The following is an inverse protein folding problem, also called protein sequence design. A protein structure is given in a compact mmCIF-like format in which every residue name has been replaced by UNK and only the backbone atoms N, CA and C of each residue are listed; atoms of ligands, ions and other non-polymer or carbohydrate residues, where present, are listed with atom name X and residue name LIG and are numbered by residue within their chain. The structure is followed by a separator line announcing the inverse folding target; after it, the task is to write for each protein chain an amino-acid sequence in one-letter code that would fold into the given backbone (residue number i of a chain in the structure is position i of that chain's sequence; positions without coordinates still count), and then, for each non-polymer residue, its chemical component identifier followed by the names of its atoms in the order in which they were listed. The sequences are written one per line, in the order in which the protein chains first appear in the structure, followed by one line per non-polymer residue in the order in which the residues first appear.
data_IF_769633773268
#
_entry.id   IF_769633773268
#
_cell.length_a   1.000
_cell.length_b   1.000
_cell.length_c   1.000
_cell.angle_alpha   90.00
_cell.angle_beta   90.00
_cell.angle_gamma   90.00
#
_symmetry.space_group_name_H-M   'P 1'
#
loop_
_entity.id
_entity.type
_entity.pdbx_description
1 polymer ?
#
# COMPACT_ATOMS: atom_id res chain seq x y z
N UNK A 1 -73.48 -39.66 56.43
CA UNK A 1 -73.19 -38.35 56.28
C UNK A 1 -71.96 -38.69 55.21
N UNK A 2 -71.78 -38.76 53.88
CA UNK A 2 -71.05 -38.80 52.61
C UNK A 2 -70.25 -37.69 52.20
N UNK A 3 -69.12 -37.73 52.29
CA UNK A 3 -68.27 -36.17 52.23
C UNK A 3 -67.43 -36.92 50.59
N UNK A 4 -68.05 -36.30 49.82
CA UNK A 4 -67.28 -36.60 48.66
C UNK A 4 -65.98 -35.30 47.81
N UNK A 5 -64.94 -35.89 48.08
CA UNK A 5 -63.82 -35.30 47.76
C UNK A 5 -63.72 -34.66 46.54
N UNK A 6 -63.56 -34.00 45.38
CA UNK A 6 -63.18 -33.35 44.21
C UNK A 6 -62.03 -32.85 44.17
N UNK A 7 -61.27 -34.16 43.37
CA UNK A 7 -59.91 -33.95 43.16
C UNK A 7 -59.90 -32.67 42.14
N UNK A 8 -59.62 -31.48 41.82
CA UNK A 8 -58.78 -30.70 40.87
C UNK A 8 -57.85 -30.93 39.70
N UNK A 9 -57.64 -31.68 38.97
CA UNK A 9 -56.42 -31.82 38.29
C UNK A 9 -55.97 -30.82 37.35
N UNK A 10 -55.36 -30.20 38.17
CA UNK A 10 -54.95 -28.32 37.13
C UNK A 10 -53.89 -29.31 36.44
N UNK A 11 -54.13 -29.29 35.00
CA UNK A 11 -53.15 -29.54 33.84
C UNK A 11 -52.10 -27.94 33.26
N UNK A 12 -51.15 -28.25 34.11
CA UNK A 12 -50.73 -27.13 33.50
C UNK A 12 -50.07 -27.58 32.16
N UNK A 13 -50.41 -26.73 30.92
CA UNK A 13 -49.61 -26.93 29.34
C UNK A 13 -48.29 -25.81 29.62
N UNK A 14 -47.48 -26.70 29.33
CA UNK A 14 -45.96 -25.82 29.00
C UNK A 14 -46.43 -25.48 27.62
N UNK A 15 -46.56 -24.17 27.25
CA UNK A 15 -46.20 -23.96 25.91
C UNK A 15 -44.65 -23.53 25.47
N UNK A 16 -44.36 -24.44 25.68
CA UNK A 16 -43.01 -24.41 24.83
C UNK A 16 -42.93 -23.54 23.72
N UNK A 17 -42.58 -22.36 23.85
CA UNK A 17 -42.25 -21.10 22.88
C UNK A 17 -40.66 -21.63 22.15
N UNK A 18 -41.45 -22.52 21.29
CA UNK A 18 -39.75 -23.00 19.99
C UNK A 18 -39.60 -21.07 19.45
N UNK A 19 -38.88 -20.39 20.04
CA UNK A 19 -37.77 -19.34 19.47
C UNK A 19 -37.40 -19.98 18.08
N UNK A 20 -38.05 -20.20 16.79
CA UNK A 20 -37.09 -20.26 15.64
C UNK A 20 -36.73 -19.01 15.70
N UNK A 21 -35.21 -19.23 15.29
CA UNK A 21 -34.02 -18.45 15.51
C UNK A 21 -34.59 -18.20 13.70
N UNK A 22 -34.79 -16.98 13.40
CA UNK A 22 -34.84 -16.62 12.52
C UNK A 22 -33.73 -16.67 11.35
N UNK A 23 -33.68 -17.92 10.26
CA UNK A 23 -32.26 -18.29 9.94
C UNK A 23 -31.81 -17.15 8.78
N UNK A 24 -30.61 -16.64 8.96
CA UNK A 24 -30.80 -15.03 8.47
C UNK A 24 -30.30 -15.84 6.67
N UNK A 25 -30.86 -15.36 6.06
CA UNK A 25 -30.71 -15.75 4.36
C UNK A 25 -29.67 -14.89 4.08
N UNK A 26 -28.72 -15.54 3.05
CA UNK A 26 -27.80 -14.73 2.02
C UNK A 26 -28.26 -13.67 1.49
N UNK A 27 -28.13 -12.59 1.52
CA UNK A 27 -28.65 -11.15 1.00
C UNK A 27 -28.47 -11.66 -0.76
N UNK A 28 -29.80 -11.04 -1.52
CA UNK A 28 -29.00 -12.02 -3.11
C UNK A 28 -29.22 -10.56 -3.76
N UNK A 29 -28.28 -10.07 -4.73
CA UNK A 29 -27.99 -9.01 -5.69
C UNK A 29 -29.38 -8.81 -6.51
N UNK A 30 -29.90 -7.72 -6.67
CA UNK A 30 -31.20 -7.57 -7.36
C UNK A 30 -30.48 -7.25 -9.07
N UNK A 31 -31.28 -8.44 -9.45
CA UNK A 31 -30.46 -8.34 -11.32
C UNK A 31 -31.02 -6.97 -12.10
N UNK A 32 -30.43 -6.16 -12.62
CA UNK A 32 -30.86 -4.84 -13.31
C UNK A 32 -30.13 -4.56 -14.48
N UNK A 33 -30.92 -5.34 -15.72
CA UNK A 33 -30.68 -5.03 -16.87
C UNK A 33 -29.30 -4.04 -17.46
N UNK A 34 -27.77 -4.24 -18.27
CA UNK A 34 -26.99 -3.74 -18.31
C UNK A 34 -26.00 -3.90 -19.29
N UNK A 35 -25.90 -3.39 -20.57
CA UNK A 35 -24.88 -3.69 -21.42
C UNK A 35 -23.49 -3.45 -21.53
N UNK A 36 -22.76 -3.72 -21.21
CA UNK A 36 -21.25 -3.26 -21.20
C UNK A 36 -20.83 -3.68 -23.25
N UNK A 37 -20.73 -2.49 -23.29
CA UNK A 37 -19.94 -2.39 -24.60
C UNK A 37 -18.95 -2.55 -24.47
N UNK A 38 -18.15 -2.99 -26.00
CA UNK A 38 -16.78 -3.48 -26.20
C UNK A 38 -16.65 -3.45 -27.45
N UNK A 39 -15.08 -3.22 -27.63
CA UNK A 39 -14.76 -3.97 -29.36
C UNK A 39 -15.13 -5.25 -29.72
N UNK A 40 -14.60 -5.72 -28.89
CA UNK A 40 -14.50 -7.03 -29.18
C UNK A 40 -16.43 -8.18 -28.60
N UNK A 41 -16.67 -7.41 -28.73
CA UNK A 41 -18.46 -7.68 -28.09
C UNK A 41 -19.08 -7.04 -27.28
N UNK A 42 -20.62 -6.91 -27.30
CA UNK A 42 -21.12 -6.21 -26.18
C UNK A 42 -21.17 -7.57 -25.48
N UNK A 43 -21.44 -7.40 -23.48
CA UNK A 43 -21.85 -8.60 -22.89
C UNK A 43 -22.67 -8.08 -22.34
N UNK A 44 -23.79 -8.84 -21.71
CA UNK A 44 -24.95 -8.74 -20.81
C UNK A 44 -24.31 -8.67 -19.52
N UNK A 45 -24.54 -7.70 -18.24
CA UNK A 45 -24.04 -7.64 -16.98
C UNK A 45 -25.15 -6.67 -15.82
N UNK A 46 -25.97 -8.05 -15.32
CA UNK A 46 -27.49 -7.68 -14.60
C UNK A 46 -26.64 -7.38 -13.01
N UNK A 47 -25.58 -7.34 -12.90
CA UNK A 47 -24.93 -6.46 -11.82
C UNK A 47 -24.01 -5.62 -12.03
N UNK A 48 -23.54 -4.82 -12.94
CA UNK A 48 -23.53 -3.39 -13.27
C UNK A 48 -23.29 -2.47 -12.52
N UNK A 49 -24.29 -2.59 -11.44
CA UNK A 49 -24.81 -1.23 -10.74
C UNK A 49 -23.85 -1.52 -9.28
N UNK A 50 -23.53 -2.62 -9.22
CA UNK A 50 -22.73 -3.14 -8.00
C UNK A 50 -21.26 -2.04 -8.64
N UNK A 51 -21.03 -1.53 -9.67
CA UNK A 51 -19.70 -1.24 -9.51
C UNK A 51 -20.44 0.97 -9.40
N UNK A 52 -19.58 1.45 -8.07
CA UNK A 52 -19.51 2.46 -8.13
C UNK A 52 -18.50 2.85 -7.27
N UNK A 53 -17.90 4.06 -9.07
CA UNK A 53 -16.19 4.36 -8.76
C UNK A 53 -16.18 5.83 -7.45
N UNK A 54 -17.29 5.98 -7.40
CA UNK A 54 -17.27 7.34 -6.28
C UNK A 54 -17.68 6.67 -4.81
N UNK A 55 -17.98 5.24 -4.77
CA UNK A 55 -18.31 4.60 -2.91
C UNK A 55 -19.14 5.37 -2.59
N UNK A 56 -20.28 6.05 -2.53
CA UNK A 56 -21.40 6.86 -2.21
C UNK A 56 -22.83 6.29 -2.32
N UNK A 57 -22.61 5.16 -3.78
CA UNK A 57 -24.52 4.93 -3.93
C UNK A 57 -24.71 4.52 -2.57
N UNK A 58 -25.94 4.95 -2.22
CA UNK A 58 -26.73 4.31 -1.31
C UNK A 58 -26.65 3.19 -1.00
N UNK A 59 -27.30 2.53 -2.41
CA UNK A 59 -27.74 1.36 -2.64
C UNK A 59 -27.24 0.28 -2.82
N UNK A 60 -25.63 0.38 -3.27
CA UNK A 60 -24.56 -0.14 -3.55
C UNK A 60 -24.41 -0.59 -1.02
N UNK A 61 -24.08 0.53 -0.70
CA UNK A 61 -23.47 0.19 0.65
C UNK A 61 -24.45 -0.18 1.35
N UNK A 62 -25.72 -0.16 1.13
CA UNK A 62 -26.90 -1.23 1.45
C UNK A 62 -26.62 -2.56 1.77
N UNK A 63 -26.21 -2.51 0.22
CA UNK A 63 -26.56 -3.90 -0.32
C UNK A 63 -25.17 -4.29 0.69
N UNK A 64 -23.55 -4.13 0.21
CA UNK A 64 -22.84 -4.56 1.03
C UNK A 64 -23.02 -4.70 2.85
N UNK A 65 -23.55 -3.64 3.42
CA UNK A 65 -23.94 -3.96 4.90
C UNK A 65 -24.65 -5.12 4.77
N UNK A 66 -25.91 -5.24 4.02
CA UNK A 66 -26.40 -6.35 4.57
C UNK A 66 -25.63 -7.83 4.07
N UNK A 67 -24.65 -8.02 3.23
CA UNK A 67 -23.49 -9.15 3.05
C UNK A 67 -22.29 -9.29 4.58
N UNK A 68 -22.26 -7.72 5.09
CA UNK A 68 -21.14 -8.19 6.23
C UNK A 68 -22.12 -8.60 7.44
N UNK A 69 -23.21 -8.10 7.81
CA UNK A 69 -24.27 -8.44 8.37
C UNK A 69 -24.14 -10.23 8.33
N UNK A 70 -24.88 -10.67 7.38
CA UNK A 70 -24.67 -12.03 7.42
C UNK A 70 -23.37 -12.54 7.25
N UNK A 71 -22.25 -12.64 6.77
CA UNK A 71 -20.73 -12.82 6.97
C UNK A 71 -20.88 -12.60 8.12
N UNK A 72 -20.86 -11.82 9.21
CA UNK A 72 -20.54 -12.05 10.64
C UNK A 72 -21.67 -12.87 11.63
N UNK A 73 -22.98 -12.49 11.32
CA UNK A 73 -23.27 -13.70 11.45
C UNK A 73 -22.95 -15.20 11.51
N UNK A 74 -22.98 -15.32 10.07
CA UNK A 74 -22.20 -16.75 9.68
C UNK A 74 -20.92 -17.14 10.33
N UNK A 75 -19.95 -16.31 10.75
CA UNK A 75 -18.77 -16.61 11.27
C UNK A 75 -18.89 -16.51 12.93
N UNK A 76 -19.77 -15.89 13.28
CA UNK A 76 -20.03 -15.88 15.06
C UNK A 76 -20.05 -17.13 15.49
N UNK A 77 -20.62 -18.29 14.96
CA UNK A 77 -20.04 -19.57 15.58
C UNK A 77 -18.71 -19.90 15.44
N UNK A 78 -17.56 -19.41 15.11
CA UNK A 78 -16.28 -19.78 15.15
C UNK A 78 -15.22 -19.05 15.79
N UNK A 79 -16.08 -17.89 16.43
CA UNK A 79 -15.36 -16.76 17.01
C UNK A 79 -14.46 -17.54 18.24
N UNK A 80 -15.28 -18.00 19.14
CA UNK A 80 -14.42 -18.58 20.10
C UNK A 80 -12.73 -19.51 19.51
N UNK A 81 -12.75 -20.08 18.39
CA UNK A 81 -12.30 -20.63 18.12
C UNK A 81 -10.88 -19.70 17.29
N UNK A 82 -11.40 -18.78 16.41
CA UNK A 82 -10.70 -17.73 15.90
C UNK A 82 -9.78 -16.52 16.96
N UNK A 83 -10.65 -16.41 18.14
CA UNK A 83 -10.21 -15.66 18.76
C UNK A 83 -8.62 -16.43 19.75
N UNK A 84 -8.81 -17.72 19.58
CA UNK A 84 -7.93 -18.74 20.34
C UNK A 84 -7.04 -18.53 19.56
N UNK A 85 -7.03 -19.15 18.24
CA UNK A 85 -5.95 -19.16 17.23
C UNK A 85 -5.12 -18.13 16.70
N UNK A 86 -5.92 -17.07 17.17
CA UNK A 86 -5.14 -15.40 17.13
C UNK A 86 -4.64 -15.16 17.81
N UNK A 87 -4.58 -15.57 19.26
CA UNK A 87 -4.00 -15.35 20.59
C UNK A 87 -3.04 -16.53 20.55
N UNK A 88 -2.99 -17.46 20.24
CA UNK A 88 -1.46 -18.21 20.33
C UNK A 88 -0.94 -18.14 18.40
N UNK A 89 -1.35 -17.56 17.57
CA UNK A 89 -0.22 -16.92 16.90
C UNK A 89 0.24 -15.64 17.15
N UNK A 90 -0.26 -14.56 17.93
CA UNK A 90 0.09 -13.46 18.63
C UNK A 90 1.37 -13.76 19.85
N UNK A 91 1.11 -15.03 20.37
CA UNK A 91 1.58 -15.25 21.32
C UNK A 91 2.92 -15.86 21.29
N UNK A 92 3.17 -16.35 19.44
CA UNK A 92 4.60 -16.65 18.78
C UNK A 92 5.50 -15.86 18.49
N UNK A 93 4.70 -14.54 18.50
CA UNK A 93 5.35 -13.64 17.48
C UNK A 93 6.68 -12.56 18.58
N UNK A 94 7.88 -12.51 18.71
CA UNK A 94 8.17 -11.42 19.22
C UNK A 94 8.21 -10.23 19.10
N UNK A 95 7.46 -9.40 20.33
CA UNK A 95 6.65 -8.22 19.82
C UNK A 95 7.73 -7.00 19.91
N UNK A 96 8.64 -7.10 20.71
CA UNK A 96 9.86 -6.21 20.54
C UNK A 96 11.13 -6.73 19.85
N UNK A 97 10.93 -6.39 18.33
CA UNK A 97 11.71 -6.98 17.37
C UNK A 97 12.90 -5.80 16.67
N UNK A 98 13.81 -6.10 16.06
CA UNK A 98 14.61 -5.52 15.52
C UNK A 98 15.14 -5.82 13.84
N UNK A 99 15.01 -5.27 12.69
CA UNK A 99 15.87 -5.41 11.45
C UNK A 99 16.96 -6.07 11.95
N UNK A 100 17.72 -6.88 11.43
CA UNK A 100 18.96 -6.56 10.95
C UNK A 100 19.62 -4.99 10.72
N UNK A 101 20.68 -4.46 10.82
CA UNK A 101 20.71 -2.97 10.48
C UNK A 101 21.83 -3.43 9.33
N UNK A 102 21.16 -2.52 8.42
CA UNK A 102 22.40 -2.35 6.72
C UNK A 102 23.28 -1.15 6.79
N UNK A 103 24.19 -1.49 6.22
CA UNK A 103 25.43 0.07 6.69
C UNK A 103 24.87 0.82 5.36
N UNK A 104 24.66 2.57 5.32
CA UNK A 104 24.59 2.98 3.85
C UNK A 104 25.83 4.67 4.48
N UNK A 105 26.52 4.84 3.82
CA UNK A 105 27.33 5.80 4.40
C UNK A 105 27.88 5.80 5.29
N UNK A 106 27.41 6.88 6.14
CA UNK A 106 28.19 7.21 7.46
C UNK A 106 26.91 6.30 8.71
N UNK A 107 26.11 5.66 8.24
CA UNK A 107 25.16 5.25 8.87
C UNK A 107 24.74 3.89 8.91
N UNK A 108 24.24 2.95 9.97
CA UNK A 108 23.35 1.72 10.27
C UNK A 108 22.00 1.62 10.25
N UNK A 109 21.47 1.55 9.24
CA UNK A 109 19.94 1.89 9.12
C UNK A 109 19.21 1.07 9.78
N UNK A 110 17.83 0.57 10.44
CA UNK A 110 17.26 -0.28 10.95
C UNK A 110 15.66 0.08 11.10
N UNK A 111 14.54 -1.22 11.45
CA UNK A 111 13.42 -0.49 12.13
C UNK A 111 13.34 -1.41 13.27
N UNK A 112 12.70 -1.53 14.17
CA UNK A 112 12.20 -2.00 15.26
C UNK A 112 10.75 -1.71 16.20
N UNK A 113 9.96 -3.19 16.43
CA UNK A 113 8.65 -2.53 16.83
C UNK A 113 8.66 -2.58 18.15
N UNK A 114 7.65 -2.07 18.60
CA UNK A 114 7.55 -1.81 20.32
C UNK A 114 6.71 -2.85 20.79
N UNK A 115 6.50 -3.68 22.34
CA UNK A 115 5.24 -4.15 22.10
C UNK A 115 3.89 -3.25 22.32
N UNK A 116 2.73 -3.79 21.84
CA UNK A 116 1.64 -3.30 22.13
C UNK A 116 1.63 -1.96 20.51
N UNK A 117 2.67 -1.92 20.20
CA UNK A 117 2.17 -0.89 18.82
C UNK A 117 2.33 -1.99 17.53
N UNK A 118 1.43 -0.95 16.79
CA UNK A 118 1.28 -1.52 15.26
C UNK A 118 2.20 -1.41 14.34
N UNK A 119 2.40 0.12 14.49
CA UNK A 119 3.63 0.29 13.37
C UNK A 119 5.23 0.54 13.51
N UNK A 120 6.02 0.18 12.59
CA UNK A 120 7.58 -0.08 12.68
C UNK A 120 8.29 1.93 13.36
N UNK A 121 9.11 1.66 13.81
CA UNK A 121 9.83 2.78 13.98
C UNK A 121 11.27 2.97 13.17
N UNK A 122 11.78 3.69 12.24
CA UNK A 122 12.81 3.79 11.42
C UNK A 122 14.12 4.63 12.40
N UNK A 123 14.82 4.12 11.91
CA UNK A 123 15.67 4.13 13.20
C UNK A 123 16.96 4.49 12.15
N UNK A 124 18.13 4.98 12.64
CA UNK A 124 19.50 4.98 12.37
C UNK A 124 20.31 5.10 13.42
N UNK A 125 21.93 4.86 13.25
CA UNK A 125 23.01 4.97 14.24
C UNK A 125 24.30 5.15 13.54
N UNK A 126 25.29 6.01 14.04
CA UNK A 126 26.38 6.74 13.15
C UNK A 126 27.08 4.94 13.16
N UNK A 127 28.06 4.42 12.81
CA UNK A 127 28.95 3.74 12.46
C UNK A 127 29.97 3.58 13.44
N UNK A 128 30.07 5.32 13.61
CA UNK A 128 31.55 5.45 14.49
C UNK A 128 31.13 5.60 16.00
N UNK A 129 29.84 4.82 16.15
CA UNK A 129 29.17 5.27 17.58
C UNK A 129 28.36 6.54 17.68
N UNK A 130 27.64 6.33 18.77
CA UNK A 130 26.41 7.55 19.35
C UNK A 130 25.19 7.11 19.32
N UNK A 131 24.28 8.10 19.93
CA UNK A 131 22.83 8.10 20.28
C UNK A 131 22.03 7.15 19.00
N UNK A 132 21.30 6.52 19.18
CA UNK A 132 20.45 6.30 18.38
C UNK A 132 19.38 7.09 17.90
N UNK A 133 19.11 7.37 16.69
CA UNK A 133 18.34 8.34 16.25
C UNK A 133 16.77 8.40 15.05
N UNK A 134 15.65 8.67 15.62
CA UNK A 134 14.94 8.10 15.26
C UNK A 134 14.47 9.17 13.76
N UNK A 135 14.05 8.30 12.63
CA UNK A 135 14.38 8.68 11.56
C UNK A 135 12.54 8.98 11.41
N UNK A 136 11.59 8.37 11.46
CA UNK A 136 9.93 7.89 11.60
C UNK A 136 9.51 7.06 12.21
N UNK A 137 9.13 7.48 13.22
CA UNK A 137 8.25 7.46 14.46
C UNK A 137 6.53 6.82 13.54
N UNK A 138 6.48 5.26 13.30
CA UNK A 138 5.00 5.54 12.19
C UNK A 138 3.66 5.86 13.26
N UNK A 139 4.30 5.40 14.34
CA UNK A 139 3.13 5.17 15.20
C UNK A 139 2.49 6.43 15.68
N UNK A 140 3.67 7.34 15.73
CA UNK A 140 3.13 9.01 15.73
C UNK A 140 2.57 9.41 14.52
N UNK A 141 3.02 9.39 13.65
CA UNK A 141 2.28 9.40 12.13
C UNK A 141 0.97 9.15 11.74
N UNK A 142 0.36 7.95 12.66
CA UNK A 142 -0.84 7.36 12.33
C UNK A 142 -1.50 8.12 12.86
N UNK A 143 -1.42 8.97 14.19
CA UNK A 143 -2.28 8.83 15.38
C UNK A 143 -3.44 9.78 14.71
N UNK A 144 -4.58 9.90 14.83
CA UNK A 144 -6.11 9.99 14.91
C UNK A 144 -6.44 10.21 13.47
N UNK A 145 -5.82 8.61 12.82
CA UNK A 145 -6.21 8.67 11.21
C UNK A 145 -6.47 6.95 11.61
N UNK A 146 -7.98 6.35 10.44
CA UNK A 146 -8.60 5.17 10.88
C UNK A 146 -7.66 4.20 9.68
N UNK A 147 -6.51 5.12 8.94
CA UNK A 147 -5.36 3.90 8.19
C UNK A 147 -4.45 4.68 7.91
N UNK A 148 -3.09 4.28 7.91
CA UNK A 148 -1.58 4.93 7.66
C UNK A 148 -0.90 4.13 7.42
N UNK A 149 -0.27 3.80 6.19
CA UNK A 149 0.87 3.51 5.66
C UNK A 149 2.18 4.61 5.21
N UNK A 150 3.52 4.00 5.28
CA UNK A 150 4.44 4.43 4.99
C UNK A 150 5.08 3.22 4.11
N UNK A 151 5.10 3.44 2.93
CA UNK A 151 5.14 2.37 1.94
C UNK A 151 7.11 2.34 1.58
N UNK A 152 6.90 3.39 1.45
CA UNK A 152 8.68 3.63 1.30
C UNK A 152 9.39 4.45 1.61
N UNK A 153 10.96 5.08 1.78
CA UNK A 153 11.49 6.09 2.31
C UNK A 153 12.97 5.93 2.05
N UNK A 154 13.51 7.22 1.27
CA UNK A 154 14.89 6.90 1.43
C UNK A 154 15.40 8.45 1.86
N UNK A 155 16.51 7.87 2.50
CA UNK A 155 17.65 9.31 2.44
C UNK A 155 18.03 9.46 1.88
N UNK A 156 18.56 11.45 1.51
CA UNK A 156 19.55 11.89 0.36
C UNK A 156 20.78 11.02 0.73
N UNK A 157 21.55 11.71 -0.64
CA UNK A 157 22.77 11.35 -0.91
C UNK A 157 23.55 11.94 0.38
N UNK A 158 23.67 13.12 0.83
CA UNK A 158 24.15 13.91 2.25
C UNK A 158 23.63 13.54 3.45
N UNK A 159 22.83 12.41 3.90
CA UNK A 159 22.37 11.67 4.89
C UNK A 159 21.50 13.05 5.75
N UNK A 160 21.00 14.38 5.19
CA UNK A 160 20.18 15.09 6.12
C UNK A 160 18.41 15.13 6.42
N UNK A 161 18.45 14.36 5.00
CA UNK A 161 16.87 14.43 4.68
C UNK A 161 16.62 12.63 4.65
N UNK A 162 14.82 12.82 5.01
CA UNK A 162 14.13 11.47 4.18
C UNK A 162 12.87 11.86 3.55
N UNK A 163 13.11 11.56 2.52
CA UNK A 163 11.94 11.15 1.64
C UNK A 163 10.93 9.78 1.89
N UNK A 164 9.92 10.28 2.17
CA UNK A 164 8.56 9.20 2.57
C UNK A 164 7.00 9.38 1.70
N UNK A 165 6.76 7.98 1.30
CA UNK A 165 5.86 8.17 0.49
C UNK A 165 4.89 7.85 1.54
N UNK A 166 3.69 8.33 2.14
CA UNK A 166 2.62 8.18 3.12
C UNK A 166 1.17 7.85 2.33
N UNK A 167 0.42 7.32 3.11
CA UNK A 167 -0.97 6.74 2.21
C UNK A 167 -2.02 6.88 3.43
N UNK A 168 -3.06 7.16 3.59
CA UNK A 168 -3.68 7.91 4.86
C UNK A 168 -5.48 7.39 4.64
N UNK A 169 -5.58 6.58 3.51
CA UNK A 169 -6.91 6.65 2.67
C UNK A 169 -6.91 4.99 2.32
N UNK A 170 -5.70 4.49 2.45
CA UNK A 170 -5.84 2.74 2.06
C UNK A 170 -5.87 2.30 0.68
N UNK A 171 -5.75 3.82 -0.34
CA UNK A 171 -6.21 3.42 -1.35
C UNK A 171 -4.77 3.29 -2.54
N UNK A 172 -3.78 3.00 -2.20
CA UNK A 172 -2.17 2.82 -2.67
C UNK A 172 -2.47 3.94 -3.29
N UNK A 173 -2.73 4.91 -3.05
CA UNK A 173 -2.33 6.79 -3.68
C UNK A 173 -1.24 7.80 -3.00
N UNK A 174 0.44 7.32 -2.89
CA UNK A 174 0.91 8.16 -2.15
C UNK A 174 1.04 9.34 -1.93
N UNK A 175 1.28 10.13 -0.98
CA UNK A 175 1.70 11.06 -0.58
C UNK A 175 3.52 11.74 -0.42
N UNK A 176 4.19 12.15 -1.34
CA UNK A 176 5.58 12.61 -0.93
C UNK A 176 5.45 13.98 0.23
N UNK A 177 6.19 13.00 1.26
CA UNK A 177 6.74 14.02 2.63
C UNK A 177 8.13 13.85 2.77
N UNK A 178 8.68 14.59 3.10
CA UNK A 178 10.58 15.31 2.71
C UNK A 178 10.72 16.07 4.88
N UNK A 179 11.60 15.09 5.70
CA UNK A 179 11.84 15.33 7.18
C UNK A 179 13.23 15.73 6.93
N UNK A 180 13.91 17.08 7.26
CA UNK A 180 14.75 17.13 7.81
C UNK A 180 15.24 16.58 9.26
N UNK A 181 16.14 15.54 9.22
CA UNK A 181 16.93 14.72 10.27
C UNK A 181 17.58 15.58 11.32
N UNK A 182 17.93 16.58 11.22
CA UNK A 182 18.74 17.37 11.75
C UNK A 182 17.96 18.16 13.00
N UNK A 183 16.72 18.71 12.40
CA UNK A 183 15.61 19.43 12.95
C UNK A 183 14.15 18.86 13.62
N UNK A 184 14.63 17.22 13.17
CA UNK A 184 12.99 16.50 12.92
C UNK A 184 11.74 16.89 12.21
N UNK A 185 11.68 18.19 11.57
CA UNK A 185 10.92 18.84 10.94
C UNK A 185 10.75 18.39 9.55
N UNK A 186 9.35 18.37 9.22
CA UNK A 186 9.23 18.25 7.84
C UNK A 186 9.17 19.48 6.93
N UNK A 187 9.32 19.25 5.83
CA UNK A 187 9.46 20.42 4.54
C UNK A 187 7.89 20.52 4.31
N UNK A 188 7.80 21.86 3.55
CA UNK A 188 6.62 22.18 2.64
C UNK A 188 6.60 21.51 1.26
N UNK A 189 7.32 20.55 1.22
CA UNK A 189 6.96 19.90 -0.27
C UNK A 189 6.02 18.29 -0.24
N UNK A 190 5.11 18.38 -0.89
CA UNK A 190 4.36 17.54 -1.02
C UNK A 190 4.03 17.48 -2.01
N UNK A 191 3.65 16.02 -2.73
CA UNK A 191 2.90 15.82 -4.05
C UNK A 191 2.11 14.18 -3.46
N UNK A 192 0.79 14.54 -4.18
CA UNK A 192 -0.20 13.49 -4.08
C UNK A 192 -0.22 12.96 -5.49
N UNK A 193 -1.22 11.83 -5.18
CA UNK A 193 -1.25 10.88 -6.55
C UNK A 193 -0.11 9.64 -7.42
N UNK A 194 0.52 9.47 -6.29
CA UNK A 194 2.14 8.49 -6.21
C UNK A 194 2.04 7.49 -6.13
N UNK A 195 2.64 6.77 -6.96
CA UNK A 195 3.18 4.93 -6.69
C UNK A 195 3.81 5.35 -5.36
N UNK A 196 4.77 3.87 -5.07
CA UNK A 196 5.33 3.11 -3.74
C UNK A 196 6.72 3.81 -4.22
N UNK A 197 6.99 4.20 -5.30
CA UNK A 197 8.43 4.52 -5.68
C UNK A 197 9.31 5.55 -5.87
N UNK A 198 9.71 5.91 -5.49
CA UNK A 198 11.06 7.04 -5.11
C UNK A 198 12.44 6.98 -5.60
N UNK A 199 13.18 8.05 -6.07
CA UNK A 199 14.95 7.84 -6.07
C UNK A 199 15.56 9.42 -5.74
N UNK A 200 16.22 9.75 -5.71
CA UNK A 200 17.03 10.55 -5.06
C UNK A 200 17.99 10.80 -6.59
N UNK A 201 18.06 12.07 -6.72
CA UNK A 201 19.46 12.21 -7.34
C UNK A 201 20.31 12.89 -6.26
N UNK A 202 21.80 12.86 -6.60
CA UNK A 202 23.11 13.10 -5.90
C UNK A 202 23.29 14.42 -5.25
N UNK A 203 22.79 15.26 -5.85
CA UNK A 203 22.53 16.43 -5.74
C UNK A 203 21.60 16.66 -4.22
N UNK A 204 21.26 15.90 -3.60
CA UNK A 204 20.04 15.87 -2.23
C UNK A 204 19.52 17.21 -2.51
N UNK A 205 18.89 17.56 -3.61
CA UNK A 205 17.37 18.27 -3.71
C UNK A 205 16.28 17.67 -5.04
N UNK A 206 17.24 17.02 -5.80
CA UNK A 206 15.97 16.48 -6.60
C UNK A 206 15.78 14.67 -6.69
N UNK A 207 14.23 14.92 -6.90
CA UNK A 207 13.57 13.88 -6.48
C UNK A 207 13.43 13.36 -7.83
N UNK A 208 12.84 12.15 -7.81
CA UNK A 208 11.97 11.61 -8.93
C UNK A 208 10.89 10.70 -8.30
N UNK A 209 9.62 10.40 -8.70
CA UNK A 209 8.84 10.08 -8.25
C UNK A 209 7.86 9.67 -9.44
N UNK A 210 7.22 8.22 -8.93
CA UNK A 210 5.78 7.96 -10.21
C UNK A 210 4.48 8.48 -10.11
N UNK A 211 4.06 8.80 -10.73
CA UNK A 211 2.92 9.47 -10.54
C UNK A 211 1.98 8.40 -11.52
N UNK A 212 0.68 8.00 -10.29
CA UNK A 212 -0.50 7.38 -10.79
C UNK A 212 -1.51 7.95 -11.82
N UNK A 213 -2.37 7.35 -12.97
CA UNK A 213 -3.61 7.28 -13.55
C UNK A 213 -4.53 7.19 -12.11
N UNK A 214 -5.49 8.75 -11.81
CA UNK A 214 -6.03 8.98 -11.10
C UNK A 214 -7.46 7.76 -10.57
N UNK A 215 -7.73 7.36 -11.81
CA UNK A 215 -8.85 6.40 -12.28
C UNK A 215 -8.67 4.55 -12.22
N UNK A 216 -7.59 4.63 -13.05
CA UNK A 216 -6.94 3.18 -13.21
C UNK A 216 -6.05 2.81 -12.44
N UNK A 217 -5.22 3.81 -11.36
CA UNK A 217 -4.18 3.70 -10.57
C UNK A 217 -3.06 3.47 -11.33
N UNK A 218 -2.93 3.21 -12.83
CA UNK A 218 -1.73 2.65 -13.56
C UNK A 218 -0.16 3.55 -13.25
N UNK A 219 0.67 3.33 -12.89
CA UNK A 219 1.74 4.70 -13.03
C UNK A 219 2.61 4.65 -14.64
N UNK A 220 1.64 6.00 -14.90
CA UNK A 220 1.79 6.52 -16.35
C UNK A 220 2.67 7.37 -16.72
N UNK A 221 3.85 8.18 -15.30
CA UNK A 221 4.50 9.20 -15.60
C UNK A 221 5.57 9.32 -14.39
N UNK A 222 6.61 9.63 -14.74
CA UNK A 222 8.13 10.17 -14.10
C UNK A 222 7.81 11.57 -13.93
N UNK A 223 8.35 11.95 -12.53
CA UNK A 223 8.31 13.19 -12.38
C UNK A 223 9.37 13.71 -11.54
N UNK A 224 10.06 14.60 -12.21
CA UNK A 224 11.10 15.26 -11.44
C UNK A 224 11.02 16.30 -10.24
N UNK A 225 10.92 16.42 -9.35
CA UNK A 225 10.73 17.53 -8.30
C UNK A 225 12.38 17.84 -7.84
N UNK A 226 12.02 19.37 -7.69
CA UNK A 226 13.55 19.89 -7.14
C UNK A 226 13.10 20.72 -5.34
N UNK A 227 13.12 20.53 -4.25
CA UNK A 227 12.89 20.78 -3.33
C UNK A 227 12.97 22.12 -2.40
N UNK A 228 11.94 22.71 -2.43
CA UNK A 228 11.37 23.89 -2.46
C UNK A 228 11.00 25.02 -3.58
N UNK A 229 10.65 24.09 -4.69
CA UNK A 229 10.12 24.67 -5.35
C UNK A 229 8.26 24.04 -5.62
N UNK A 230 7.59 24.96 -6.22
CA UNK A 230 6.17 24.35 -6.25
C UNK A 230 5.85 23.19 -6.68
N UNK A 231 5.08 22.40 -6.07
CA UNK A 231 5.29 20.61 -6.79
C UNK A 231 4.12 21.04 -7.82
N UNK A 232 3.22 21.85 -8.16
CA UNK A 232 2.52 22.27 -9.09
C UNK A 232 3.91 21.73 -10.59
N UNK A 233 5.10 22.55 -10.09
CA UNK A 233 6.22 22.86 -11.28
C UNK A 233 7.05 21.51 -11.57
N UNK A 234 6.76 20.47 -11.15
CA UNK A 234 7.56 19.24 -11.13
C UNK A 234 7.25 19.10 -12.59
N UNK A 235 8.74 18.26 -13.15
CA UNK A 235 8.98 17.93 -14.57
C UNK A 235 8.83 16.58 -14.68
N UNK A 236 7.46 16.94 -16.15
CA UNK A 236 7.33 15.18 -16.96
C UNK A 236 9.13 14.99 -17.58
N UNK A 237 9.56 14.10 -16.90
CA UNK A 237 10.62 13.59 -17.53
C UNK A 237 10.83 12.29 -18.29
N UNK A 238 9.28 11.50 -18.17
CA UNK A 238 8.96 10.01 -18.44
C UNK A 238 7.72 9.77 -18.89
N UNK A 239 7.00 9.52 -19.60
CA UNK A 239 5.23 8.84 -19.57
C UNK A 239 5.21 7.36 -20.63
N UNK A 240 4.60 6.73 -20.11
CA UNK A 240 4.76 5.52 -20.43
C UNK A 240 3.11 5.15 -21.30
N UNK A 241 2.67 4.98 -22.24
CA UNK A 241 1.62 4.83 -23.09
C UNK A 241 1.14 3.57 -23.27
N UNK A 242 1.80 2.44 -23.23
CA UNK A 242 1.47 1.32 -23.46
C UNK A 242 1.13 0.81 -21.90
N UNK A 243 0.01 1.31 -22.00
CA UNK A 243 -1.40 0.24 -19.94
C UNK A 243 -0.70 -1.12 -19.74
N UNK A 244 -0.13 -2.07 -20.80
CA UNK A 244 0.83 -3.50 -20.42
C UNK A 244 1.46 -3.44 -19.45
N UNK A 245 2.27 -2.02 -19.61
CA UNK A 245 3.90 -2.24 -18.60
C UNK A 245 3.28 -1.27 -17.48
N UNK A 246 4.03 -2.05 -16.34
CA UNK A 246 3.72 -1.45 -14.75
C UNK A 246 5.04 -0.67 -14.74
N UNK A 247 5.35 0.79 -13.86
CA UNK A 247 6.66 1.43 -13.71
C UNK A 247 7.04 1.49 -12.37
N UNK A 248 8.54 1.60 -11.90
CA UNK A 248 8.79 2.09 -10.73
C UNK A 248 10.29 3.02 -11.25
N UNK A 249 10.57 3.98 -10.56
CA UNK A 249 12.11 4.59 -10.29
C UNK A 249 12.65 4.42 -8.87
N UNK A 250 14.14 4.14 -9.21
CA UNK A 250 14.85 3.71 -8.58
C UNK A 250 15.98 3.87 -8.25
N UNK A 251 17.46 4.00 -7.32
CA UNK A 251 18.63 4.09 -7.73
C UNK A 251 18.86 2.60 -7.81
N UNK A 252 20.02 2.88 -8.52
CA UNK A 252 20.97 1.58 -8.36
C UNK A 252 21.96 1.10 -7.34
N UNK A 253 22.46 -0.04 -7.11
CA UNK A 253 23.00 -0.05 -5.25
C UNK A 253 24.42 0.97 -5.22
N UNK A 254 24.81 1.44 -6.26
CA UNK A 254 26.10 2.51 -5.73
C UNK A 254 25.76 3.73 -5.78
N UNK A 255 24.54 3.99 -6.25
CA UNK A 255 23.82 5.59 -6.43
C UNK A 255 24.16 5.95 -7.61
N UNK A 256 25.00 5.62 -8.25
CA UNK A 256 25.20 6.49 -9.80
C UNK A 256 24.31 6.45 -10.79
N UNK A 257 23.37 6.07 -10.62
CA UNK A 257 22.09 6.10 -11.53
C UNK A 257 20.96 6.16 -10.76
N UNK A 258 20.12 7.01 -11.55
CA UNK A 258 18.69 6.25 -11.32
C UNK A 258 17.82 6.01 -12.43
N UNK A 259 16.82 4.94 -12.17
CA UNK A 259 16.72 4.42 -12.94
C UNK A 259 14.74 3.62 -13.20
N UNK A 260 14.90 4.14 -14.13
CA UNK A 260 12.98 4.05 -14.66
C UNK A 260 13.25 2.50 -14.80
N UNK A 261 12.20 1.75 -14.46
CA UNK A 261 11.88 0.15 -14.45
C UNK A 261 10.51 0.10 -15.11
N UNK A 262 10.57 -0.31 -16.05
CA UNK A 262 9.73 -0.97 -17.00
C UNK A 262 9.27 -2.58 -17.52
N UNK A 263 8.28 -2.93 -16.52
CA UNK A 263 7.86 -4.38 -16.80
C UNK A 263 6.45 -5.27 -17.31
N UNK A 264 6.46 -5.38 -18.40
CA UNK A 264 4.87 -6.32 -18.50
C UNK A 264 5.02 -7.52 -18.19
N UNK A 265 3.99 -8.42 -18.75
CA UNK A 265 3.91 -10.03 -17.93
C UNK A 265 5.25 -10.94 -19.09
N UNK A 266 5.49 -10.09 -19.88
CA UNK A 266 6.49 -10.72 -20.94
C UNK A 266 7.98 -9.57 -21.71
N UNK A 267 8.19 -8.99 -20.87
CA UNK A 267 9.28 -8.11 -21.19
C UNK A 267 9.15 -6.65 -20.58
N UNK A 268 10.62 -6.32 -20.08
CA UNK A 268 11.33 -5.39 -20.29
C UNK A 268 11.78 -4.36 -20.53
N UNK A 269 11.84 -3.56 -19.83
CA UNK A 269 13.00 -2.15 -20.43
C UNK A 269 13.37 -1.63 -19.04
N UNK A 270 14.47 -0.93 -19.40
CA UNK A 270 14.85 0.08 -18.31
C UNK A 270 15.63 0.91 -18.89
N UNK A 271 15.31 2.40 -18.08
CA UNK A 271 15.75 3.96 -18.72
C UNK A 271 16.88 4.67 -17.77
N UNK A 272 17.93 5.09 -17.59
CA UNK A 272 18.85 5.42 -16.73
C UNK A 272 19.05 6.81 -16.89
N UNK A 273 19.61 7.24 -16.10
CA UNK A 273 20.00 8.89 -15.83
C UNK A 273 21.28 8.73 -14.59
N UNK A 274 22.22 9.65 -14.89
CA UNK A 274 23.20 9.66 -14.33
C UNK A 274 22.99 10.59 -13.10
N UNK A 275 22.95 9.87 -12.34
CA UNK A 275 22.37 10.39 -10.52
C UNK A 275 22.57 12.06 -10.28
N UNK A 276 24.12 11.77 -10.61
CA UNK A 276 25.04 13.52 -10.70
C UNK A 276 24.65 14.73 -11.31
N UNK A 277 23.68 14.47 -12.69
CA UNK A 277 23.13 15.26 -13.88
C UNK A 277 21.96 15.10 -13.99
N UNK A 278 21.26 15.88 -12.75
CA UNK A 278 19.13 15.86 -12.74
C UNK A 278 19.14 16.84 -13.94
N UNK A 279 19.68 17.27 -14.54
CA UNK A 279 19.08 18.00 -16.07
C UNK A 279 19.28 17.37 -17.47
N UNK A 280 19.91 16.31 -17.46
CA UNK A 280 20.31 15.48 -18.85
C UNK A 280 19.40 14.65 -18.73
N UNK A 281 18.65 13.73 -20.13
CA UNK A 281 17.80 12.94 -20.20
C UNK A 281 18.13 11.04 -19.39
N UNK A 282 17.23 10.44 -19.44
CA UNK A 282 17.05 9.25 -19.26
C UNK A 282 17.38 8.69 -20.85
N UNK A 283 18.22 8.01 -20.90
CA UNK A 283 18.66 7.13 -21.92
C UNK A 283 18.52 5.29 -21.59
N UNK A 284 17.88 4.85 -22.61
CA UNK A 284 17.33 3.87 -22.85
C UNK A 284 18.62 2.72 -22.64
N UNK A 285 18.24 1.91 -21.80
CA UNK A 285 19.42 0.93 -21.68
C UNK A 285 19.48 -0.32 -22.90
N UNK A 286 18.17 -0.77 -23.08
CA UNK A 286 17.91 -1.99 -24.01
C UNK A 286 16.45 -1.63 -24.41
N UNK A 287 16.00 -1.88 -25.78
CA UNK A 287 14.67 -1.64 -25.82
C UNK A 287 13.97 -2.77 -25.62
N UNK A 288 12.84 -2.65 -25.10
CA UNK A 288 11.74 -3.59 -24.92
C UNK A 288 11.66 -4.67 -26.23
N UNK A 289 11.82 -5.63 -26.08
CA UNK A 289 11.06 -6.93 -27.35
C UNK A 289 9.87 -7.66 -26.73
N UNK A 290 9.03 -8.69 -27.17
CA UNK A 290 7.92 -9.30 -26.80
C UNK A 290 8.83 -10.58 -26.50
N UNK A 291 8.21 -11.20 -25.20
CA UNK A 291 9.07 -12.62 -24.86
C UNK A 291 10.82 -12.42 -24.39
N UNK A 292 11.29 -11.36 -24.28
CA UNK A 292 12.55 -10.47 -23.36
C UNK A 292 11.77 -10.04 -22.47
N UNK A 293 13.29 -10.78 -21.57
CA UNK A 293 13.11 -10.11 -20.15
C UNK A 293 14.62 -9.98 -19.46
N UNK A 294 14.83 -8.38 -19.04
CA UNK A 294 16.50 -8.56 -18.53
C UNK A 294 15.93 -7.37 -17.16
N UNK A 295 16.82 -8.03 -16.51
CA UNK A 295 17.28 -6.63 -15.27
C UNK A 295 18.86 -6.73 -15.52
N UNK A 296 19.25 -4.82 -14.87
CA UNK A 296 20.68 -4.90 -14.67
C UNK A 296 20.84 -4.09 -13.69
N UNK A 297 22.08 -4.26 -13.11
CA UNK A 297 22.36 -3.74 -12.04
C UNK A 297 24.03 -2.80 -12.45
N UNK A 298 24.10 -1.79 -11.74
CA UNK A 298 25.39 -1.06 -11.86
C UNK A 298 26.67 -1.20 -10.82
N UNK A 299 27.71 -1.87 -10.99
CA UNK A 299 28.39 -2.65 -10.23
C UNK A 299 29.72 -2.15 -10.88
N UNK A 300 30.48 -1.56 -9.39
CA UNK A 300 32.07 -1.18 -10.32
C UNK A 300 32.48 -0.46 -11.69
N UNK A 301 31.31 0.39 -11.87
CA UNK A 301 31.38 1.06 -13.03
C UNK A 301 31.06 0.40 -14.53
N UNK A 302 30.27 -0.75 -14.21
CA UNK A 302 29.68 -1.77 -15.19
C UNK A 302 28.55 -1.95 -14.83
N UNK A 303 27.80 -2.28 -16.30
CA UNK A 303 26.33 -2.67 -16.19
C UNK A 303 26.47 -4.37 -16.35
N UNK A 304 25.65 -4.53 -14.65
CA UNK A 304 25.99 -6.35 -15.15
C UNK A 304 24.03 -6.48 -15.37
N UNK A 305 24.01 -7.42 -16.59
CA UNK A 305 22.66 -7.36 -17.29
C UNK A 305 22.49 -9.01 -16.78
N UNK A 306 21.35 -9.66 -16.16
CA UNK A 306 20.91 -10.79 -15.98
C UNK A 306 18.96 -11.00 -17.11
N UNK A 307 19.57 -11.95 -17.95
CA UNK A 307 18.47 -12.20 -19.16
C UNK A 307 18.07 -13.49 -19.19
N UNK A 308 16.64 -13.48 -19.53
CA UNK A 308 16.18 -14.60 -20.49
C UNK A 308 16.21 -15.26 -22.03
N UNK A 309 17.11 -14.24 -22.06
CA UNK A 309 17.76 -14.36 -23.68
C UNK A 309 18.94 -15.65 -23.90
#
# INVERSE_FOLDING_TARGET
MKITSYCLLFSTALLSSIALAEQLTAPLAVQQPYTVRSPNGDRQDPYYWLRDDSRTSPTVLDYLHRENDYANHYASAYQPLTDKLTSEIIGRIKQDDSSVPYTKGDYSYYRRYETGKEYPIYLRKAVNGGTEQVMLDVNELAKGKSYYAVSNWQVSPDQNLIAYLEDDSGRRQYTLKVRDLRSGKDLSDQLSGLSSSLAWAKDSKTLYLVKNDPVTLLSTQVLQHKLGQDPANAKLVYEETDNSFYMAVGNTADDNYVVIYLSSTVSTEMRVQDAGKPASNFQLLAPRQRDFQYSAGHISGRWVISTDW
#
